data_IF_684090511499
#
_entry.id   IF_684090511499
#
_cell.length_a   1.000
_cell.length_b   1.000
_cell.length_c   1.000
_cell.angle_alpha   90.00
_cell.angle_beta   90.00
_cell.angle_gamma   90.00
#
_symmetry.space_group_name_H-M   'P 1'
#
loop_
_entity.id
_entity.type
_entity.pdbx_description
1 polymer ?
#
# COMPACT_ATOMS: atom_id res chain seq x y z
N UNK A 1 15.43 56.67 -19.81
CA UNK A 1 15.80 55.94 -18.09
C UNK A 1 14.39 54.97 -17.49
N UNK A 2 14.58 53.89 -18.26
CA UNK A 2 13.61 52.58 -17.80
C UNK A 2 13.63 52.16 -16.66
N UNK A 3 12.61 52.50 -15.93
CA UNK A 3 12.13 51.43 -14.41
C UNK A 3 11.48 49.99 -15.03
N UNK A 4 12.46 49.23 -15.51
CA UNK A 4 11.50 47.77 -15.33
C UNK A 4 11.54 47.03 -13.72
N UNK A 5 9.89 47.23 -13.01
CA UNK A 5 10.11 46.46 -12.13
C UNK A 5 9.73 45.06 -12.05
N UNK A 6 10.88 44.38 -12.07
CA UNK A 6 10.57 43.06 -12.05
C UNK A 6 10.07 42.39 -10.73
N UNK A 7 8.77 42.38 -10.82
CA UNK A 7 7.78 41.81 -9.98
C UNK A 7 8.10 40.74 -9.92
N UNK A 8 8.97 39.85 -9.15
CA UNK A 8 8.96 38.63 -9.00
C UNK A 8 7.52 37.74 -8.72
N UNK A 9 7.05 36.61 -9.20
CA UNK A 9 5.93 36.19 -9.15
C UNK A 9 6.35 35.64 -7.58
N UNK A 10 5.02 36.13 -7.04
CA UNK A 10 4.88 35.58 -5.38
C UNK A 10 4.26 34.30 -5.04
N UNK A 11 5.46 32.77 -5.51
CA UNK A 11 5.01 31.99 -5.20
C UNK A 11 3.70 31.65 -3.83
N UNK A 12 2.50 31.98 -3.79
CA UNK A 12 1.68 31.43 -2.67
C UNK A 12 1.58 30.55 -2.64
N UNK A 13 2.97 29.40 -1.99
CA UNK A 13 2.66 28.29 -1.40
C UNK A 13 2.31 28.26 0.06
N UNK A 14 1.01 28.01 0.17
CA UNK A 14 0.37 27.54 1.98
C UNK A 14 0.17 26.63 1.02
N UNK A 15 -0.17 25.28 1.49
CA UNK A 15 -0.75 24.05 1.07
C UNK A 15 -2.43 24.46 1.48
N UNK A 16 -3.38 24.94 0.80
CA UNK A 16 -4.77 25.03 1.16
C UNK A 16 -5.20 23.98 1.99
N UNK A 17 -5.43 23.86 3.18
CA UNK A 17 -6.03 22.80 4.12
C UNK A 17 -7.58 23.10 3.74
N UNK A 18 -7.83 21.86 2.66
CA UNK A 18 -8.94 21.57 2.83
C UNK A 18 -9.69 21.89 3.73
N UNK A 19 -11.31 22.70 4.36
CA UNK A 19 -12.02 22.23 5.48
C UNK A 19 -12.95 21.04 5.21
N UNK A 20 -12.86 20.77 6.55
CA UNK A 20 -13.87 19.38 6.23
C UNK A 20 -15.46 19.71 5.98
N UNK A 21 -15.53 19.03 4.84
CA UNK A 21 -16.81 19.40 3.74
C UNK A 21 -16.19 19.56 2.31
N UNK A 22 -14.96 19.91 2.54
CA UNK A 22 -15.22 19.87 0.41
C UNK A 22 -15.13 18.87 -0.12
N UNK A 23 -15.67 19.50 -1.19
CA UNK A 23 -15.92 18.38 -2.34
C UNK A 23 -15.14 16.93 -2.26
N UNK A 24 -15.61 15.64 -2.90
CA UNK A 24 -14.72 14.83 -3.09
C UNK A 24 -13.35 15.11 -3.95
N UNK A 25 -13.58 15.39 -4.65
CA UNK A 25 -12.42 16.28 -5.77
C UNK A 25 -11.34 16.91 -4.55
N UNK A 26 -11.92 17.66 -4.14
CA UNK A 26 -10.45 18.31 -3.13
C UNK A 26 -9.95 17.40 -2.17
N UNK A 27 -10.60 16.05 -2.11
CA UNK A 27 -10.55 15.34 -0.88
C UNK A 27 -9.31 14.14 -1.42
N UNK A 28 -9.37 14.00 -3.09
CA UNK A 28 -8.75 13.09 -3.40
C UNK A 28 -7.10 14.03 -3.60
N UNK A 29 -7.09 15.32 -3.73
CA UNK A 29 -5.83 15.91 -4.16
C UNK A 29 -5.55 16.15 -2.18
N UNK A 30 -5.91 15.91 -1.45
CA UNK A 30 -5.53 16.47 -0.12
C UNK A 30 -4.49 14.85 0.69
N UNK A 31 -4.76 13.72 0.02
CA UNK A 31 -3.76 12.47 0.05
C UNK A 31 -2.40 13.07 0.05
N UNK A 32 -2.26 14.24 -0.79
CA UNK A 32 -0.56 14.50 -1.67
C UNK A 32 0.09 14.57 -0.17
N UNK A 33 -0.01 14.89 0.77
CA UNK A 33 1.46 15.03 1.60
C UNK A 33 2.01 14.00 1.91
N UNK A 34 1.85 12.99 1.60
CA UNK A 34 2.63 11.53 2.05
C UNK A 34 2.75 11.17 2.58
N UNK A 35 1.80 12.11 4.13
CA UNK A 35 1.86 11.42 5.01
C UNK A 35 0.61 10.12 5.63
N UNK A 36 -0.34 10.15 4.82
CA UNK A 36 -1.33 8.97 4.81
C UNK A 36 -0.76 7.81 4.42
N UNK A 37 -0.17 8.06 3.41
CA UNK A 37 0.46 6.34 2.88
C UNK A 37 1.90 6.19 3.84
N UNK A 38 2.53 6.84 4.43
CA UNK A 38 4.06 6.46 5.82
C UNK A 38 2.99 6.03 6.46
N UNK A 39 2.01 6.53 7.12
CA UNK A 39 0.67 5.67 8.21
C UNK A 39 0.59 4.79 7.97
N UNK A 40 -0.37 4.52 6.76
CA UNK A 40 -0.78 3.57 6.25
C UNK A 40 0.65 1.99 6.33
N UNK A 41 1.73 2.59 5.65
CA UNK A 41 2.58 1.55 5.57
C UNK A 41 2.95 1.00 7.36
N UNK A 42 2.82 1.80 8.14
CA UNK A 42 3.50 1.51 9.48
C UNK A 42 2.39 0.44 10.18
N UNK A 43 1.54 0.15 9.27
CA UNK A 43 0.42 -1.29 9.67
C UNK A 43 1.08 -2.16 8.56
N UNK A 44 1.43 -3.19 9.56
CA UNK A 44 2.22 -4.85 8.69
C UNK A 44 1.56 -5.47 7.54
N UNK A 45 0.29 -5.25 8.38
CA UNK A 45 -0.62 -5.80 7.07
C UNK A 45 -0.56 -5.18 5.75
N UNK A 46 -0.81 -3.96 5.63
CA UNK A 46 -0.58 -2.88 4.62
C UNK A 46 0.35 -3.11 3.80
N UNK A 47 1.70 -3.12 4.98
CA UNK A 47 3.16 -2.68 4.07
C UNK A 47 3.35 -4.45 3.32
N UNK A 48 3.08 -5.58 4.39
CA UNK A 48 3.06 -6.88 3.48
C UNK A 48 2.22 -7.24 2.30
N UNK A 49 0.94 -6.63 2.21
CA UNK A 49 0.37 -6.77 1.46
C UNK A 49 0.53 -6.14 -0.16
N UNK A 50 1.12 -4.78 0.12
CA UNK A 50 1.97 -3.73 -1.13
C UNK A 50 3.27 -4.93 -1.49
N UNK A 51 4.33 -5.16 -0.66
CA UNK A 51 4.95 -5.46 -0.97
C UNK A 51 4.87 -7.11 -1.64
N UNK A 52 4.10 -8.03 -1.24
CA UNK A 52 3.54 -8.97 -2.26
C UNK A 52 2.98 -8.69 -3.26
N UNK A 53 2.71 -7.67 -4.04
CA UNK A 53 1.93 -7.30 -5.00
C UNK A 53 3.26 -6.48 -5.87
N UNK A 54 3.99 -5.83 -4.99
CA UNK A 54 4.49 -5.12 -5.87
C UNK A 54 5.90 -5.90 -5.96
N UNK A 55 5.99 -7.03 -5.37
CA UNK A 55 7.16 -8.26 -5.83
C UNK A 55 6.96 -9.05 -6.76
N UNK A 56 5.47 -8.93 -6.98
CA UNK A 56 4.86 -9.72 -8.36
C UNK A 56 4.66 -8.97 -9.23
N UNK A 57 4.62 -7.80 -9.26
CA UNK A 57 4.78 -6.36 -10.51
C UNK A 57 6.55 -6.28 -10.78
N UNK A 58 6.89 -5.81 -10.11
CA UNK A 58 8.72 -5.93 -10.71
C UNK A 58 9.19 -7.07 -11.11
N UNK A 59 8.65 -8.44 -10.88
CA UNK A 59 9.15 -9.83 -11.60
C UNK A 59 8.64 -10.03 -13.15
N UNK A 60 7.76 -9.04 -13.36
CA UNK A 60 6.98 -9.50 -14.58
C UNK A 60 7.14 -8.97 -15.44
N UNK A 61 7.45 -9.20 -16.80
CA UNK A 61 8.03 -8.60 -18.49
C UNK A 61 6.72 -8.54 -18.54
N UNK A 62 7.17 -7.61 -19.72
CA UNK A 62 6.21 -7.29 -20.66
C UNK A 62 6.03 -7.85 -22.06
N UNK A 63 5.07 -8.41 -22.57
CA UNK A 63 5.05 -8.80 -24.23
C UNK A 63 4.06 -7.95 -25.07
N UNK A 64 4.86 -7.49 -26.40
CA UNK A 64 4.37 -7.02 -27.29
C UNK A 64 3.81 -7.70 -28.53
N UNK A 65 2.43 -7.51 -28.80
CA UNK A 65 1.69 -8.24 -29.46
C UNK A 65 0.87 -7.19 -30.54
N UNK A 66 -0.02 -7.82 -31.25
CA UNK A 66 -0.63 -7.32 -32.12
C UNK A 66 -2.20 -7.86 -32.54
N UNK A 67 -3.25 -7.70 -32.97
CA UNK A 67 -4.23 -8.90 -33.32
C UNK A 67 -4.26 -8.81 -34.27
N UNK A 68 -4.61 -10.13 -35.03
CA UNK A 68 -5.10 -10.12 -36.70
C UNK A 68 -6.01 -10.90 -36.79
N UNK A 69 -7.21 -10.68 -37.61
CA UNK A 69 -8.10 -11.28 -37.83
C UNK A 69 -7.70 -12.32 -38.91
N UNK A 70 -8.12 -13.62 -38.44
CA UNK A 70 -7.78 -15.06 -39.28
C UNK A 70 -8.86 -15.42 -40.42
N UNK A 71 -10.25 -14.67 -39.76
CA UNK A 71 -11.58 -15.11 -40.16
C UNK A 71 -12.25 -15.90 -39.64
N UNK A 72 -11.89 -16.12 -38.59
CA UNK A 72 -12.82 -16.93 -37.52
C UNK A 72 -12.48 -16.21 -36.43
N UNK A 73 -11.08 -15.62 -35.81
CA UNK A 73 -11.11 -15.33 -34.63
C UNK A 73 -9.57 -14.34 -34.83
N UNK A 74 -9.59 -13.42 -33.73
CA UNK A 74 -8.00 -12.52 -33.51
C UNK A 74 -7.36 -13.57 -33.30
N UNK A 75 -5.93 -13.47 -33.56
CA UNK A 75 -5.05 -13.99 -33.14
C UNK A 75 -3.90 -13.36 -32.79
N UNK A 76 -3.40 -13.73 -32.00
CA UNK A 76 -2.33 -12.64 -31.19
C UNK A 76 -0.49 -12.50 -32.02
N UNK A 77 -0.07 -11.57 -32.59
CA UNK A 77 0.99 -12.21 -33.34
C UNK A 77 2.41 -11.35 -32.03
N UNK A 78 2.90 -11.72 -31.86
CA UNK A 78 4.10 -11.72 -30.66
C UNK A 78 5.12 -10.52 -31.65
N UNK A 79 5.69 -9.13 -31.25
CA UNK A 79 6.16 -8.52 -32.00
C UNK A 79 7.38 -7.96 -31.09
N UNK A 80 8.93 -7.98 -31.54
CA UNK A 80 10.14 -7.41 -30.85
C UNK A 80 9.35 -6.49 -29.65
N UNK A 81 10.04 -6.88 -28.65
CA UNK A 81 10.10 -5.34 -28.06
C UNK A 81 10.53 -4.12 -28.09
N UNK A 82 10.12 -3.44 -27.35
CA UNK A 82 10.65 -1.89 -27.70
C UNK A 82 11.36 -1.44 -26.50
N UNK A 83 12.61 -0.50 -26.99
CA UNK A 83 13.65 -0.80 -25.77
C UNK A 83 12.68 -0.22 -24.59
N UNK A 84 11.98 0.95 -24.86
CA UNK A 84 11.35 1.28 -23.54
C UNK A 84 10.41 0.23 -22.47
N UNK A 85 10.36 -1.08 -23.07
CA UNK A 85 9.56 -1.58 -22.63
C UNK A 85 10.87 -2.37 -21.50
N UNK A 86 11.95 -2.92 -22.07
CA UNK A 86 12.31 -3.37 -21.15
C UNK A 86 13.18 -2.05 -19.76
N UNK A 87 13.45 -1.12 -20.77
CA UNK A 87 14.05 0.31 -19.91
C UNK A 87 13.26 1.12 -19.66
N UNK A 88 11.83 1.35 -19.04
CA UNK A 88 11.51 2.54 -19.09
C UNK A 88 11.82 3.65 -18.65
N UNK A 89 12.75 3.85 -17.95
CA UNK A 89 13.65 5.04 -17.76
C UNK A 89 14.89 4.58 -17.90
N UNK A 90 15.68 5.17 -17.95
CA UNK A 90 17.09 5.12 -18.42
C UNK A 90 17.77 5.71 -16.90
N UNK A 91 16.96 5.86 -16.14
CA UNK A 91 18.43 6.14 -14.65
C UNK A 91 17.39 5.11 -13.50
N UNK A 92 16.94 4.72 -14.02
CA UNK A 92 16.19 3.42 -13.11
C UNK A 92 15.85 2.38 -13.89
N UNK A 93 15.68 0.95 -12.63
CA UNK A 93 15.42 -0.72 -13.07
C UNK A 93 13.86 0.12 -13.51
N UNK A 94 13.50 -1.09 -14.52
CA UNK A 94 12.41 -1.68 -15.02
C UNK A 94 11.17 -2.00 -13.52
N UNK A 95 11.74 -2.91 -12.85
CA UNK A 95 10.90 -3.07 -11.27
C UNK A 95 11.05 -2.11 -10.35
N UNK A 96 11.97 -0.90 -10.38
CA UNK A 96 11.42 0.16 -9.87
C UNK A 96 10.28 1.12 -10.62
N UNK A 97 10.44 1.12 -11.67
CA UNK A 97 9.49 1.86 -12.19
C UNK A 97 8.26 1.33 -12.33
N UNK A 98 8.05 0.56 -12.46
CA UNK A 98 6.34 -0.07 -12.61
C UNK A 98 5.95 -0.79 -10.64
N UNK A 99 7.07 -0.80 -10.21
CA UNK A 99 6.34 -1.03 -8.40
C UNK A 99 6.16 0.53 -8.23
N UNK A 100 6.70 1.34 -8.46
CA UNK A 100 6.19 2.76 -8.00
C UNK A 100 4.66 3.08 -8.17
N UNK A 101 4.23 2.82 -9.95
CA UNK A 101 3.83 3.16 -10.84
C UNK A 101 2.38 2.17 -10.18
N UNK A 102 2.59 0.81 -9.43
CA UNK A 102 1.74 0.13 -8.84
C UNK A 102 1.45 0.66 -7.19
N UNK A 103 2.09 1.38 -6.55
CA UNK A 103 2.02 1.70 -5.21
C UNK A 103 1.22 2.86 -5.39
N UNK A 104 1.61 3.44 -6.33
CA UNK A 104 0.64 4.96 -6.72
C UNK A 104 -0.66 4.75 -6.70
N UNK A 105 -1.15 3.39 -7.50
CA UNK A 105 -2.12 2.80 -8.48
C UNK A 105 -2.70 2.44 -6.78
N UNK A 106 -2.03 1.75 -6.28
CA UNK A 106 -2.17 0.59 -5.07
C UNK A 106 -2.74 2.08 -4.15
N UNK A 107 -1.90 3.10 -3.50
CA UNK A 107 -2.50 3.81 -2.12
C UNK A 107 -3.46 4.84 -2.47
N UNK A 108 -3.17 5.46 -4.22
CA UNK A 108 -3.81 6.87 -4.07
C UNK A 108 -4.97 6.76 -5.15
N UNK A 109 -4.88 5.66 -6.07
CA UNK A 109 -6.04 4.79 -7.39
C UNK A 109 -5.34 5.82 -8.52
N UNK A 110 -4.79 6.31 -8.61
CA UNK A 110 -3.87 7.35 -9.44
C UNK A 110 -2.12 6.81 -9.66
N UNK A 111 -1.40 7.20 -10.74
CA UNK A 111 -0.17 6.79 -11.20
C UNK A 111 0.02 8.05 -12.59
N UNK A 112 1.41 8.40 -12.26
CA UNK A 112 1.80 9.33 -13.08
C UNK A 112 2.94 8.86 -13.96
N UNK A 113 3.05 9.29 -15.32
CA UNK A 113 4.50 9.17 -15.55
C UNK A 113 5.23 10.22 -16.82
N UNK A 114 6.21 10.38 -16.56
CA UNK A 114 6.37 11.79 -17.71
C UNK A 114 7.26 11.17 -18.81
N UNK A 115 6.87 11.50 -20.06
CA UNK A 115 7.66 11.18 -21.43
C UNK A 115 8.95 12.11 -21.34
N UNK A 116 10.30 11.24 -20.71
CA UNK A 116 10.95 12.35 -21.02
C UNK A 116 11.66 12.79 -22.45
N UNK A 117 11.70 11.41 -23.45
CA UNK A 117 12.09 11.53 -24.64
C UNK A 117 10.92 10.84 -25.53
N UNK A 118 11.25 11.36 -26.86
CA UNK A 118 10.44 11.04 -28.04
C UNK A 118 11.22 10.43 -29.25
N UNK A 119 11.00 9.32 -30.16
CA UNK A 119 11.79 8.73 -31.04
C UNK A 119 11.24 9.91 -32.08
N UNK A 120 11.91 9.95 -33.10
CA UNK A 120 11.40 10.79 -34.51
C UNK A 120 10.10 10.79 -35.33
N UNK A 121 9.04 10.10 -35.05
CA UNK A 121 7.89 9.75 -35.20
C UNK A 121 6.86 9.92 -34.42
N UNK A 122 7.43 10.97 -32.91
CA UNK A 122 6.68 11.11 -31.88
C UNK A 122 6.09 10.52 -30.67
N UNK A 123 6.61 9.20 -31.17
CA UNK A 123 6.01 8.11 -30.03
C UNK A 123 6.65 8.16 -28.78
N UNK A 124 6.81 8.20 -27.70
CA UNK A 124 7.27 7.63 -26.50
C UNK A 124 8.69 6.94 -26.75
N UNK A 125 9.64 7.19 -26.01
CA UNK A 125 11.04 6.09 -26.14
C UNK A 125 11.51 6.50 -24.79
N UNK A 126 11.08 7.13 -23.86
CA UNK A 126 11.46 7.19 -22.32
C UNK A 126 10.30 8.04 -21.59
N UNK A 127 10.37 7.12 -20.02
CA UNK A 127 8.99 7.89 -18.96
C UNK A 127 9.94 7.74 -17.92
N UNK A 128 9.61 8.67 -16.75
CA UNK A 128 10.24 8.66 -15.67
C UNK A 128 8.87 9.05 -14.61
N UNK A 129 8.89 8.02 -14.00
CA UNK A 129 7.61 8.31 -12.83
C UNK A 129 7.51 9.16 -11.97
N UNK A 130 6.39 10.05 -11.68
CA UNK A 130 5.79 11.29 -10.93
C UNK A 130 5.06 10.52 -9.88
N UNK A 131 5.84 10.69 -8.74
CA UNK A 131 5.07 10.47 -7.23
C UNK A 131 4.18 11.01 -7.35
N UNK A 132 2.71 10.14 -7.26
CA UNK A 132 1.57 10.82 -7.13
C UNK A 132 0.87 11.87 -5.97
N UNK A 133 1.76 11.27 -4.80
CA UNK A 133 1.84 12.22 -3.26
C UNK A 133 2.42 14.07 -3.60
N UNK A 134 2.89 13.96 -4.78
CA UNK A 134 3.56 15.24 -5.07
C UNK A 134 2.32 15.98 -6.58
N UNK A 135 1.60 15.14 -6.92
CA UNK A 135 0.72 15.76 -7.82
C UNK A 135 -0.30 16.40 -7.85
N UNK A 136 -0.72 17.52 -7.81
CA UNK A 136 -2.53 18.18 -7.81
C UNK A 136 -3.08 18.19 -9.09
N UNK A 137 -4.42 18.12 -8.98
CA UNK A 137 -4.95 18.33 -9.95
C UNK A 137 -6.07 19.94 -9.74
N UNK A 138 -6.12 21.01 -10.28
CA UNK A 138 -6.75 22.61 -9.84
C UNK A 138 -8.15 21.88 -10.52
N UNK A 139 -8.16 21.17 -11.63
CA UNK A 139 -9.82 21.39 -12.17
C UNK A 139 -9.79 19.63 -12.64
N UNK A 140 -11.13 19.25 -11.72
CA UNK A 140 -11.53 17.74 -12.35
C UNK A 140 -13.38 18.57 -12.50
N UNK A 141 -13.40 18.88 -13.48
CA UNK A 141 -14.94 19.56 -13.87
C UNK A 141 -15.63 17.98 -14.48
N UNK A 142 -16.48 17.80 -13.67
CA UNK A 142 -17.10 16.28 -13.61
C UNK A 142 -17.79 16.35 -12.63
N UNK A 143 -18.76 15.00 -12.11
CA UNK A 143 -19.62 14.38 -11.45
C UNK A 143 -18.52 14.16 -10.07
N UNK A 144 -19.09 14.78 -8.77
CA UNK A 144 -18.32 14.66 -7.85
C UNK A 144 -17.56 13.59 -7.15
N UNK A 145 -18.38 12.61 -7.83
CA UNK A 145 -17.22 10.71 -7.34
C UNK A 145 -16.50 10.28 -8.97
N UNK A 146 -16.31 10.86 -9.78
CA UNK A 146 -15.75 10.34 -10.86
C UNK A 146 -14.33 10.75 -11.00
N UNK A 147 -13.55 9.57 -11.41
CA UNK A 147 -12.20 9.36 -11.48
C UNK A 147 -11.88 9.17 -12.93
N UNK A 148 -11.39 10.41 -13.58
CA UNK A 148 -11.30 10.41 -14.99
C UNK A 148 -9.97 11.17 -15.24
N UNK A 149 -9.18 10.87 -16.40
CA UNK A 149 -7.87 12.37 -16.50
C UNK A 149 -8.25 13.42 -16.36
N UNK A 150 -7.45 14.22 -15.45
CA UNK A 150 -7.59 15.67 -15.57
C UNK A 150 -6.95 16.46 -16.32
N UNK A 151 -7.98 17.45 -16.74
CA UNK A 151 -7.28 18.22 -17.58
C UNK A 151 -5.83 19.29 -17.34
N UNK A 152 -5.93 19.31 -16.15
CA UNK A 152 -5.17 20.18 -15.71
C UNK A 152 -4.10 19.24 -14.62
N UNK A 153 -2.53 19.11 -14.64
CA UNK A 153 -1.93 18.95 -13.54
C UNK A 153 -1.04 19.71 -13.33
N UNK A 154 -0.17 19.80 -11.74
CA UNK A 154 0.71 20.25 -11.39
C UNK A 154 1.58 19.36 -10.78
N UNK A 155 3.00 19.48 -10.98
CA UNK A 155 3.94 18.37 -10.08
C UNK A 155 4.47 19.72 -9.34
N UNK A 156 4.62 19.42 -7.68
CA UNK A 156 5.41 20.56 -6.78
C UNK A 156 5.14 21.83 -7.28
N UNK A 157 3.30 21.61 -7.38
CA UNK A 157 3.03 23.60 -8.26
C UNK A 157 3.14 24.16 -9.19
N UNK A 158 4.34 23.24 -10.26
CA UNK A 158 4.17 23.64 -11.39
C UNK A 158 3.66 23.00 -12.54
N UNK A 159 2.70 23.59 -13.25
CA UNK A 159 1.97 23.07 -14.15
C UNK A 159 2.72 22.16 -15.50
N UNK A 160 2.52 21.32 -15.82
CA UNK A 160 2.89 19.89 -16.67
C UNK A 160 1.77 19.89 -17.68
N UNK A 161 2.93 20.05 -19.21
CA UNK A 161 2.06 19.97 -20.17
C UNK A 161 1.63 18.42 -20.25
N UNK A 162 0.35 18.39 -20.48
CA UNK A 162 -0.31 17.13 -20.47
C UNK A 162 -0.01 16.25 -21.86
N UNK A 163 0.62 16.42 -22.45
CA UNK A 163 1.18 15.80 -23.69
C UNK A 163 2.11 14.75 -23.24
N UNK A 164 2.45 15.21 -22.53
CA UNK A 164 3.95 14.63 -22.14
C UNK A 164 3.58 13.89 -20.57
N UNK A 165 2.03 13.56 -20.12
CA UNK A 165 2.11 12.98 -18.67
C UNK A 165 0.96 11.55 -19.74
N UNK A 166 1.52 10.32 -19.00
CA UNK A 166 0.48 9.56 -19.03
C UNK A 166 -0.02 9.19 -17.53
N UNK A 167 -1.25 9.59 -17.44
CA UNK A 167 -2.09 9.21 -16.57
C UNK A 167 -2.56 7.85 -16.11
N UNK A 168 -2.64 6.92 -14.99
CA UNK A 168 -2.78 5.78 -14.94
C UNK A 168 -4.01 5.71 -14.07
N UNK A 169 -5.50 5.22 -14.18
CA UNK A 169 -6.25 5.59 -13.23
C UNK A 169 -7.07 4.06 -13.15
N UNK A 170 -6.72 3.88 -12.18
CA UNK A 170 -7.38 2.67 -11.67
C UNK A 170 -8.64 2.61 -11.63
N UNK A 171 -9.30 1.31 -12.06
CA UNK A 171 -11.02 1.30 -11.80
C UNK A 171 -11.26 1.21 -9.99
N UNK A 172 -10.48 1.24 -9.07
CA UNK A 172 -10.93 1.00 -8.18
C UNK A 172 -10.12 2.27 -7.62
N UNK A 173 -11.20 2.34 -6.02
CA UNK A 173 -10.59 4.23 -5.38
C UNK A 173 -9.17 2.97 -4.60
N UNK A 174 -7.99 3.91 -4.37
CA UNK A 174 -6.81 3.81 -3.58
C UNK A 174 -7.40 3.54 -2.10
N UNK A 175 -6.53 2.72 -1.27
CA UNK A 175 -6.54 2.22 -0.61
C UNK A 175 -6.63 3.02 0.53
N UNK A 176 -6.02 4.37 0.49
CA UNK A 176 -6.13 5.26 1.14
C UNK A 176 -6.70 6.46 1.69
N UNK A 177 -8.10 6.12 0.70
CA UNK A 177 -9.40 7.18 0.70
C UNK A 177 -10.47 6.01 1.72
N UNK A 178 -10.56 4.53 0.67
CA UNK A 178 -11.47 3.67 1.34
C UNK A 178 -10.95 2.89 2.79
N UNK A 179 -9.93 3.16 2.88
CA UNK A 179 -9.43 2.63 4.08
C UNK A 179 -8.98 3.13 5.03
N UNK A 180 -9.21 4.68 5.05
CA UNK A 180 -8.68 5.47 6.17
C UNK A 180 -9.22 5.54 7.66
N UNK A 181 -10.39 5.10 7.65
CA UNK A 181 -10.81 5.16 8.99
C UNK A 181 -10.05 3.37 9.69
N UNK A 182 -10.29 2.24 8.92
CA UNK A 182 -9.88 0.99 9.33
C UNK A 182 -8.09 1.08 9.84
N UNK A 183 -7.43 1.95 8.37
CA UNK A 183 -6.17 2.07 8.89
C UNK A 183 -5.99 2.47 10.34
N UNK A 184 -6.71 3.81 10.68
CA UNK A 184 -6.77 4.69 11.95
C UNK A 184 -6.84 4.08 12.96
N UNK A 185 -8.06 3.24 12.81
CA UNK A 185 -8.22 2.36 13.97
C UNK A 185 -7.35 1.17 14.50
N UNK A 186 -6.38 0.64 13.38
CA UNK A 186 -4.76 0.14 13.37
C UNK A 186 -4.04 1.10 14.32
N UNK A 187 -3.73 1.83 13.48
CA UNK A 187 -2.68 3.04 13.96
C UNK A 187 -2.95 3.15 15.55
N UNK A 188 -4.40 3.21 16.17
CA UNK A 188 -4.85 3.56 17.53
C UNK A 188 -5.04 2.01 18.46
N UNK A 189 -5.03 0.87 17.57
CA UNK A 189 -4.86 -0.25 18.82
C UNK A 189 -3.43 -0.50 18.77
N UNK A 190 -2.62 -0.13 17.82
CA UNK A 190 -0.99 -0.53 18.07
C UNK A 190 -0.72 0.52 19.04
N UNK A 191 -0.90 1.90 19.40
CA UNK A 191 -0.65 2.57 20.46
C UNK A 191 -1.46 2.28 21.85
N UNK A 192 -2.31 1.84 21.80
CA UNK A 192 -3.16 1.00 22.57
C UNK A 192 -1.98 -0.04 23.48
N UNK A 193 -1.77 -0.71 22.62
CA UNK A 193 -1.40 -1.98 23.17
C UNK A 193 0.53 -1.17 23.48
N UNK A 194 1.05 -0.36 22.86
CA UNK A 194 2.28 0.20 23.29
C UNK A 194 2.12 0.78 24.58
N UNK A 195 1.20 1.70 25.07
CA UNK A 195 0.94 2.03 26.38
C UNK A 195 0.90 0.99 27.75
N UNK A 196 -0.38 -0.60 26.75
CA UNK A 196 0.27 -0.97 27.66
C UNK A 196 1.26 -2.41 27.88
N UNK A 197 1.84 -1.90 26.96
CA UNK A 197 3.14 -2.75 26.97
C UNK A 197 4.46 -2.31 27.76
N UNK A 198 4.09 -1.20 27.92
CA UNK A 198 5.13 0.04 29.13
C UNK A 198 4.46 -0.13 30.36
N UNK A 199 2.89 -0.37 30.91
CA UNK A 199 2.87 -1.05 32.33
C UNK A 199 3.47 -2.05 32.60
N UNK A 200 4.48 -1.77 33.90
CA UNK A 200 5.19 -2.91 34.46
C UNK A 200 4.50 -3.52 35.41
N UNK A 201 3.22 -3.22 35.67
CA UNK A 201 1.97 -3.64 36.24
C UNK A 201 0.46 -3.64 36.17
N UNK A 202 0.13 -5.19 36.22
CA UNK A 202 -1.28 -5.13 36.11
C UNK A 202 -2.15 -3.79 36.62
N UNK A 203 -3.52 -3.24 35.68
CA UNK A 203 -3.82 -1.99 35.75
C UNK A 203 -4.69 -3.01 36.97
N UNK A 204 -5.08 -1.60 38.30
CA UNK A 204 -6.53 -2.02 38.81
C UNK A 204 -6.68 -0.31 39.61
N UNK A 205 -7.53 -0.82 40.72
CA UNK A 205 -7.60 0.58 41.79
C UNK A 205 -7.41 0.09 43.40
N UNK A 206 -7.45 0.90 44.68
CA UNK A 206 -6.98 0.65 45.76
C UNK A 206 -8.54 1.00 46.36
N UNK A 207 -9.02 0.26 46.89
CA UNK A 207 -10.56 0.37 47.45
C UNK A 207 -10.23 0.09 48.72
N UNK A 208 -10.68 1.28 49.87
CA UNK A 208 -11.12 1.33 50.84
C UNK A 208 -12.22 0.34 50.96
N UNK A 209 -12.37 -0.57 52.41
CA UNK A 209 -12.93 -1.90 52.54
C UNK A 209 -13.58 -1.60 54.13
N UNK A 210 -12.84 -0.73 54.78
CA UNK A 210 -13.25 -0.93 56.44
C UNK A 210 -12.37 0.37 56.82
N UNK A 211 -13.24 0.91 58.03
CA UNK A 211 -12.36 2.24 59.01
C UNK A 211 -12.94 3.33 58.53
N UNK A 212 -12.81 4.32 58.97
CA UNK A 212 -13.32 5.97 59.18
C UNK A 212 -13.10 6.38 57.14
N UNK A 213 -14.45 7.15 56.66
CA UNK A 213 -13.91 7.48 55.47
C UNK A 213 -12.68 8.21 55.26
N UNK A 214 -11.34 7.98 54.36
CA UNK A 214 -10.07 8.65 54.20
C UNK A 214 -10.71 9.83 53.58
N UNK A 215 -9.89 10.80 53.59
CA UNK A 215 -10.17 12.51 52.77
C UNK A 215 -9.96 12.26 51.38
N UNK A 216 -9.99 12.83 50.94
CA UNK A 216 -9.51 13.07 48.91
C UNK A 216 -8.10 13.10 49.03
N UNK A 217 -7.33 13.61 49.91
CA UNK A 217 -5.85 14.27 49.56
C UNK A 217 -5.45 12.64 50.68
N UNK A 218 -6.02 12.18 51.64
CA UNK A 218 -5.27 10.93 51.70
C UNK A 218 -5.23 9.63 50.43
N UNK A 219 -6.30 9.43 49.80
CA UNK A 219 -6.46 8.52 48.42
C UNK A 219 -5.41 8.99 47.38
N UNK A 220 -5.13 10.79 47.21
CA UNK A 220 -4.40 11.21 46.59
C UNK A 220 -3.23 10.65 46.68
N UNK A 221 -2.62 10.81 48.22
CA UNK A 221 -1.46 10.80 48.58
C UNK A 221 -1.22 8.83 48.69
N UNK A 222 -2.35 8.16 48.92
CA UNK A 222 -1.96 6.93 48.89
C UNK A 222 -1.72 6.06 47.76
N UNK A 223 -2.85 6.63 46.79
CA UNK A 223 -2.53 6.25 45.55
C UNK A 223 -1.08 6.72 44.36
N UNK A 224 -0.37 7.69 44.67
CA UNK A 224 0.69 8.48 44.58
C UNK A 224 1.58 7.76 44.98
N UNK A 225 1.81 7.50 46.37
CA UNK A 225 2.53 6.39 47.04
C UNK A 225 2.82 5.15 46.09
N UNK A 226 1.43 4.25 45.94
CA UNK A 226 1.68 3.45 46.17
C UNK A 226 2.01 2.83 44.29
N UNK A 227 1.75 3.88 43.49
CA UNK A 227 2.35 4.49 41.73
C UNK A 227 3.21 4.04 41.40
N UNK A 228 4.48 5.04 42.53
CA UNK A 228 5.72 5.02 43.28
C UNK A 228 6.35 3.83 43.25
N UNK A 229 6.03 2.90 44.28
CA UNK A 229 6.27 1.49 45.05
C UNK A 229 6.05 1.01 44.13
N UNK A 230 5.00 0.79 43.22
CA UNK A 230 4.88 -0.23 41.92
C UNK A 230 6.08 0.32 40.82
N UNK A 231 6.67 1.42 40.30
CA UNK A 231 7.65 2.03 39.10
C UNK A 231 8.56 1.55 39.44
N UNK A 232 8.92 1.28 40.80
CA UNK A 232 10.06 1.00 41.36
C UNK A 232 10.21 -0.23 41.75
N UNK A 233 9.58 -0.90 41.53
CA UNK A 233 9.23 -2.48 41.46
C UNK A 233 9.46 -3.20 42.94
N UNK A 234 8.91 -2.32 44.01
CA UNK A 234 9.27 -2.62 45.03
C UNK A 234 7.80 -3.37 45.61
N UNK A 235 8.30 -3.90 46.39
CA UNK A 235 6.82 -4.84 47.44
C UNK A 235 5.93 -3.45 48.34
N UNK A 236 4.84 -3.51 47.56
CA UNK A 236 3.75 -2.40 48.21
C UNK A 236 3.57 -3.13 49.54
N UNK A 237 3.26 -2.47 50.79
CA UNK A 237 2.31 -3.16 51.64
C UNK A 237 1.00 -1.96 51.74
N UNK A 238 0.03 -2.20 51.62
CA UNK A 238 -1.48 -2.23 52.44
C UNK A 238 -1.85 -2.85 53.52
N UNK A 239 -2.97 -1.45 54.34
CA UNK A 239 -3.23 -1.66 55.15
C UNK A 239 -4.44 -2.74 55.18
N UNK A 240 -5.10 -3.41 56.15
CA UNK A 240 -6.23 -4.23 56.44
C UNK A 240 -7.34 -3.81 55.72
N UNK A 241 -7.31 -2.21 55.85
CA UNK A 241 -8.61 -1.18 55.45
C UNK A 241 -8.24 -0.86 53.86
N UNK A 242 -7.53 -1.44 53.53
CA UNK A 242 -7.14 -1.08 51.76
C UNK A 242 -7.09 -2.16 50.82
N UNK A 243 -7.53 -2.28 49.83
CA UNK A 243 -7.56 -4.03 49.38
C UNK A 243 -7.13 -3.19 47.88
N UNK A 244 -5.97 -3.73 47.35
CA UNK A 244 -5.92 -3.59 45.75
C UNK A 244 -6.95 -4.92 44.74
N UNK A 245 -7.52 -4.04 43.93
CA UNK A 245 -8.48 -4.58 42.88
C UNK A 245 -8.16 -4.56 41.71
N UNK A 246 -8.12 -5.55 41.09
CA UNK A 246 -8.07 -5.58 39.67
C UNK A 246 -8.98 -5.23 38.82
N UNK A 247 -8.78 -4.74 37.75
CA UNK A 247 -9.92 -4.92 36.59
C UNK A 247 -10.40 -6.31 36.30
N UNK A 248 -11.87 -6.34 36.21
CA UNK A 248 -12.04 -7.78 36.15
C UNK A 248 -11.70 -8.22 34.33
N UNK A 249 -11.89 -7.39 33.53
CA UNK A 249 -11.26 -8.01 32.02
C UNK A 249 -9.99 -7.52 31.97
N UNK A 250 -9.09 -8.34 31.33
CA UNK A 250 -8.08 -8.14 30.90
C UNK A 250 -7.71 -7.39 30.01
N UNK A 251 -7.40 -5.68 29.97
CA UNK A 251 -7.68 -5.03 28.68
C UNK A 251 -6.48 -5.85 27.42
N UNK A 252 -5.41 -6.03 27.88
CA UNK A 252 -4.14 -6.78 26.88
C UNK A 252 -4.60 -7.87 26.14
N UNK A 253 -5.64 -8.67 26.85
CA UNK A 253 -6.65 -9.75 25.40
C UNK A 253 -7.64 -9.17 24.80
N UNK A 254 -8.17 -8.20 25.12
CA UNK A 254 -9.45 -7.68 24.22
C UNK A 254 -8.29 -6.67 23.31
N UNK A 255 -7.49 -6.06 23.40
CA UNK A 255 -6.70 -5.21 22.57
C UNK A 255 -6.01 -6.59 21.80
N UNK A 256 -5.49 -7.39 22.13
CA UNK A 256 -4.91 -8.82 21.25
C UNK A 256 -5.73 -9.14 20.31
N UNK A 257 -6.97 -9.82 20.94
CA UNK A 257 -8.04 -9.83 20.24
C UNK A 257 -8.52 -9.07 18.53
N UNK A 258 -8.64 -7.89 19.20
CA UNK A 258 -9.56 -6.53 18.50
C UNK A 258 -7.95 -6.34 17.26
N UNK A 259 -6.57 -6.50 17.45
CA UNK A 259 -5.72 -6.88 16.64
C UNK A 259 -5.85 -7.67 15.62
N UNK A 260 -5.57 -8.62 16.46
CA UNK A 260 -6.11 -10.08 14.91
C UNK A 260 -7.19 -10.04 14.23
N UNK A 261 -8.43 -9.19 14.48
CA UNK A 261 -9.41 -8.97 13.60
C UNK A 261 -9.48 -7.65 12.54
N UNK A 262 -8.56 -6.90 13.32
CA UNK A 262 -8.25 -5.51 13.03
C UNK A 262 -7.17 -5.94 11.72
N UNK A 263 -5.96 -6.85 11.78
CA UNK A 263 -5.19 -7.51 10.52
C UNK A 263 -6.14 -8.71 9.43
N UNK A 264 -7.17 -8.91 9.98
CA UNK A 264 -8.17 -9.74 8.83
C UNK A 264 -8.87 -8.31 7.90
N UNK A 265 -9.41 -7.05 8.93
CA UNK A 265 -9.76 -5.90 8.03
C UNK A 265 -8.66 -5.46 7.63
N UNK A 266 -7.74 -5.09 7.45
CA UNK A 266 -6.83 -4.68 6.53
C UNK A 266 -6.28 -5.94 5.46
N UNK A 267 -6.52 -6.94 5.96
CA UNK A 267 -5.91 -8.32 4.66
C UNK A 267 -7.37 -7.66 3.60
N UNK A 268 -8.31 -7.57 4.01
CA UNK A 268 -9.91 -7.50 3.31
C UNK A 268 -9.86 -6.42 2.24
N UNK A 269 -9.48 -5.04 2.91
CA UNK A 269 -8.70 -3.90 2.49
C UNK A 269 -8.06 -3.76 1.52
N UNK A 270 -7.15 -4.57 1.43
CA UNK A 270 -5.94 -4.63 0.48
C UNK A 270 -5.99 -5.70 -0.62
N UNK A 271 -7.27 -6.20 -0.71
CA UNK A 271 -7.73 -7.89 -1.68
C UNK A 271 -6.90 -8.66 -1.49
N UNK A 272 -5.99 -8.91 -0.77
CA UNK A 272 -4.79 -10.16 -0.49
C UNK A 272 -5.64 -11.15 0.64
N UNK A 273 -5.54 -12.02 -0.13
CA UNK A 273 -5.87 -13.41 0.67
C UNK A 273 -5.11 -13.33 2.38
N UNK A 274 -6.19 -13.52 3.31
CA UNK A 274 -5.51 -13.25 4.90
C UNK A 274 -4.33 -13.98 5.38
N UNK A 275 -4.08 -15.34 4.19
CA UNK A 275 -3.24 -16.68 5.04
C UNK A 275 -2.00 -16.03 4.18
N UNK A 276 -1.80 -15.28 3.32
CA UNK A 276 -0.56 -14.58 2.14
C UNK A 276 -0.02 -13.56 3.10
N UNK A 277 -0.75 -12.99 4.05
CA UNK A 277 -0.42 -11.94 5.31
C UNK A 277 0.04 -12.26 6.52
N UNK A 278 -0.12 -13.84 6.18
CA UNK A 278 -0.28 -14.30 8.36
C UNK A 278 -1.29 -13.53 8.84
N UNK A 279 -2.54 -13.54 8.45
CA UNK A 279 -3.58 -13.08 9.45
C UNK A 279 -4.11 -13.86 10.03
N UNK A 280 -4.50 -13.83 11.32
CA UNK A 280 -5.01 -15.30 11.92
C UNK A 280 -6.47 -15.56 11.17
N UNK A 281 -6.58 -16.86 10.76
CA UNK A 281 -8.24 -16.75 10.14
C UNK A 281 -8.47 -18.26 11.56
N UNK A 282 -9.72 -18.11 11.72
CA UNK A 282 -10.22 -18.94 12.77
C UNK A 282 -10.37 -20.44 11.98
N UNK A 283 -10.08 -21.26 12.42
CA UNK A 283 -10.51 -22.75 11.69
C UNK A 283 -9.93 -23.20 10.35
N UNK A 284 -8.71 -22.22 9.86
CA UNK A 284 -7.71 -22.83 9.05
C UNK A 284 -6.94 -23.44 9.38
N UNK A 285 -6.81 -25.00 9.38
CA UNK A 285 -5.56 -25.76 9.26
C UNK A 285 -4.96 -25.15 8.51
N UNK A 286 -3.38 -24.83 8.26
CA UNK A 286 -2.92 -24.55 7.54
C UNK A 286 -2.16 -25.77 6.78
N UNK A 287 -3.17 -26.47 5.96
CA UNK A 287 -2.79 -27.40 4.93
C UNK A 287 -2.37 -26.42 3.98
N UNK A 288 -0.58 -26.72 3.59
CA UNK A 288 0.26 -26.78 2.55
C UNK A 288 -0.58 -26.17 1.18
N UNK A 289 -0.95 -25.16 0.68
CA UNK A 289 -1.58 -25.17 -0.17
C UNK A 289 -0.31 -24.96 -1.41
N UNK A 290 -0.70 -25.33 -2.72
CA UNK A 290 0.82 -25.44 -3.30
C UNK A 290 0.94 -24.39 -3.22
N UNK A 291 2.27 -23.62 -3.81
CA UNK A 291 2.94 -22.04 -3.72
C UNK A 291 2.19 -21.96 -4.82
N UNK A 292 2.04 -22.60 -6.16
CA UNK A 292 1.32 -22.07 -7.59
C UNK A 292 -0.19 -21.77 -7.27
N UNK A 293 -0.77 -22.37 -6.25
CA UNK A 293 -1.68 -21.43 -5.59
C UNK A 293 -1.52 -20.49 -5.37
N UNK A 294 -1.14 -20.30 -4.41
CA UNK A 294 -0.42 -19.48 -3.90
C UNK A 294 -0.46 -17.76 -4.82
N UNK A 295 0.25 -18.40 -5.72
CA UNK A 295 0.30 -17.32 -6.70
C UNK A 295 -0.33 -16.72 -7.41
N UNK A 296 -1.44 -18.10 -7.93
CA UNK A 296 -2.87 -17.99 -8.76
C UNK A 296 -3.81 -16.76 -7.79
N UNK A 297 -3.89 -16.86 -6.96
CA UNK A 297 -4.66 -16.37 -5.95
C UNK A 297 -3.86 -14.87 -5.40
N UNK A 298 -2.42 -15.08 -5.43
CA UNK A 298 -2.25 -13.06 -5.50
C UNK A 298 -2.98 -12.76 -6.53
N UNK A 299 -2.32 -13.18 -7.82
CA UNK A 299 -2.39 -12.96 -8.97
C UNK A 299 -3.82 -11.85 -9.10
N UNK A 300 -4.86 -12.92 -8.85
CA UNK A 300 -6.15 -12.82 -9.46
C UNK A 300 -7.05 -11.92 -8.32
N UNK A 301 -6.77 -12.21 -7.31
CA UNK A 301 -7.77 -11.00 -5.95
C UNK A 301 -6.86 -9.50 -6.16
N UNK A 302 -5.36 -9.79 -5.82
CA UNK A 302 -4.77 -8.86 -5.22
C UNK A 302 -4.04 -7.67 -6.69
N UNK A 303 -3.43 -8.40 -7.79
CA UNK A 303 -2.42 -7.90 -8.43
C UNK A 303 -3.19 -7.23 -9.82
N UNK A 304 -4.60 -7.83 -10.25
CA UNK A 304 -4.88 -8.53 -11.91
C UNK A 304 -5.59 -7.36 -12.33
N UNK A 305 -6.22 -5.93 -11.21
CA UNK A 305 -7.02 -5.25 -11.62
C UNK A 305 -5.71 -3.79 -11.70
N UNK A 306 -4.63 -3.72 -11.14
CA UNK A 306 -3.72 -2.94 -11.21
C UNK A 306 -2.89 -3.29 -12.73
N UNK A 307 -2.64 -4.65 -12.95
CA UNK A 307 -1.96 -4.71 -14.36
C UNK A 307 -2.78 -4.34 -15.00
N UNK A 308 -3.69 -4.70 -15.47
CA UNK A 308 -4.95 -4.33 -16.37
C UNK A 308 -5.16 -2.95 -16.53
N UNK A 309 -5.24 -2.10 -15.39
CA UNK A 309 -4.78 -0.76 -15.80
C UNK A 309 -3.80 -0.44 -16.38
N UNK A 310 -2.18 -0.93 -15.85
CA UNK A 310 -1.13 -0.44 -16.20
C UNK A 310 -1.02 -0.71 -18.16
N UNK A 311 -1.60 -2.01 -18.50
CA UNK A 311 -1.43 -2.81 -19.78
C UNK A 311 -2.20 -1.79 -20.48
N UNK A 312 -3.92 -1.59 -20.55
CA UNK A 312 -4.72 -0.22 -21.06
C UNK A 312 -3.61 0.54 -20.97
N UNK A 313 -3.41 1.40 -19.83
CA UNK A 313 -2.69 2.56 -20.22
C UNK A 313 -1.87 2.36 -21.21
N UNK A 314 -0.79 1.63 -21.07
CA UNK A 314 0.40 1.59 -22.18
C UNK A 314 0.49 1.22 -23.48
N UNK A 315 -1.01 0.64 -23.98
CA UNK A 315 -1.43 -0.02 -24.93
C UNK A 315 -2.15 1.06 -25.57
N UNK A 316 -2.55 2.64 -24.75
CA UNK A 316 -2.85 3.75 -25.94
C UNK A 316 -2.49 4.25 -26.47
N UNK A 317 -3.43 4.97 -27.65
CA UNK A 317 -2.86 5.90 -28.95
C UNK A 317 -1.84 6.78 -28.47
N UNK A 318 -1.68 7.22 -27.17
CA UNK A 318 -0.31 8.26 -26.57
C UNK A 318 0.90 7.58 -26.44
N UNK A 319 0.63 6.48 -26.49
CA UNK A 319 2.06 5.62 -26.29
C UNK A 319 2.50 4.53 -27.35
N UNK A 320 1.50 4.24 -28.01
CA UNK A 320 1.18 2.74 -28.87
C UNK A 320 1.10 3.34 -30.05
N UNK A 321 1.23 2.54 -31.26
CA UNK A 321 0.09 2.83 -32.83
C UNK A 321 -1.40 2.21 -32.72
N UNK A 322 -2.72 2.27 -33.12
CA UNK A 322 -3.59 1.40 -33.39
C UNK A 322 -3.29 0.17 -33.53
N UNK A 323 -3.41 -1.29 -33.01
CA UNK A 323 -4.10 -2.65 -33.22
C UNK A 323 -2.14 -3.01 -32.39
N UNK A 324 -1.18 -2.29 -31.89
CA UNK A 324 -0.35 -3.19 -30.99
C UNK A 324 -0.72 -2.81 -29.60
N UNK A 325 -0.36 -3.78 -28.57
CA UNK A 325 -1.05 -3.94 -27.00
C UNK A 325 0.60 -4.77 -26.55
N UNK A 326 0.45 -3.90 -25.25
CA UNK A 326 1.49 -5.00 -24.23
C UNK A 326 0.68 -5.33 -23.24
N UNK A 327 0.96 -6.29 -22.76
CA UNK A 327 0.85 -7.25 -21.49
C UNK A 327 1.94 -7.46 -20.57
N UNK A 328 1.75 -7.76 -19.44
CA UNK A 328 2.45 -8.47 -18.86
C UNK A 328 2.51 -9.92 -18.69
N UNK A 329 4.00 -10.62 -18.88
CA UNK A 329 3.70 -11.97 -18.55
C UNK A 329 3.48 -12.69 -17.65
N UNK A 330 2.20 -13.01 -17.21
CA UNK A 330 1.90 -13.82 -16.06
C UNK A 330 1.93 -15.18 -16.57
N UNK A 331 1.52 -15.38 -17.50
CA UNK A 331 1.71 -17.11 -17.85
C UNK A 331 3.24 -17.70 -16.91
N UNK A 332 4.14 -16.98 -17.78
CA UNK A 332 5.70 -17.03 -17.26
C UNK A 332 5.76 -17.37 -15.70
N UNK A 333 5.27 -16.24 -14.96
CA UNK A 333 5.07 -16.22 -13.38
C UNK A 333 4.55 -17.37 -13.20
N UNK A 334 3.73 -17.73 -13.37
CA UNK A 334 2.39 -18.76 -12.90
C UNK A 334 3.29 -19.94 -13.50
N UNK A 335 3.43 -20.48 -14.69
CA UNK A 335 4.05 -21.45 -14.91
C UNK A 335 5.68 -21.72 -14.81
N UNK A 336 6.18 -20.89 -13.94
CA UNK A 336 7.53 -21.04 -13.38
C UNK A 336 7.49 -22.57 -12.20
N UNK A 337 6.50 -23.12 -12.09
CA UNK A 337 6.66 -24.21 -11.09
C UNK A 337 7.29 -25.61 -12.03
N UNK A 338 7.72 -25.15 -13.18
CA UNK A 338 8.79 -26.52 -13.93
C UNK A 338 9.99 -25.93 -13.69
N UNK A 339 10.44 -25.66 -12.16
CA UNK A 339 12.00 -26.53 -11.74
C UNK A 339 11.48 -27.75 -11.17
N UNK A 340 11.66 -28.44 -12.63
CA UNK A 340 12.07 -29.78 -12.43
C UNK A 340 12.99 -30.54 -11.73
N UNK A 341 13.43 -31.00 -10.66
CA UNK A 341 14.52 -31.09 -9.62
C UNK A 341 15.09 -31.92 -10.33
N UNK A 342 16.09 -31.05 -11.14
CA UNK A 342 17.11 -31.43 -12.27
C UNK A 342 17.35 -33.08 -11.71
N UNK A 343 17.29 -34.01 -12.99
CA UNK A 343 17.80 -35.23 -12.91
C UNK A 343 18.92 -35.43 -12.15
N UNK A 344 19.11 -36.13 -11.31
CA UNK A 344 20.37 -36.25 -10.95
C UNK A 344 20.87 -37.60 -11.78
N UNK A 345 21.99 -37.33 -12.89
CA UNK A 345 22.19 -39.00 -13.47
C UNK A 345 22.67 -39.52 -12.21
N UNK A 346 21.75 -40.67 -12.76
CA UNK A 346 21.73 -41.78 -11.95
C UNK A 346 23.54 -42.48 -11.30
N UNK A 347 24.00 -42.52 -10.12
CA UNK A 347 25.43 -42.77 -10.31
C UNK A 347 25.35 -44.29 -11.04
N UNK A 348 26.53 -43.74 -11.91
CA UNK A 348 26.70 -45.25 -12.71
C UNK A 348 27.36 -46.88 -11.92
N UNK A 349 26.29 -47.69 -12.29
CA UNK A 349 26.58 -48.92 -11.35
C UNK A 349 27.96 -49.02 -11.56
N UNK A 350 28.17 -49.47 -10.13
CA UNK A 350 29.66 -49.97 -10.28
C UNK A 350 29.99 -51.20 -10.94
N UNK A 351 30.21 -51.61 -11.53
CA UNK A 351 30.94 -53.20 -12.23
C UNK A 351 31.53 -53.62 -11.07
N UNK A 352 31.08 -54.78 -10.55
CA UNK A 352 31.89 -55.58 -9.34
C UNK A 352 33.00 -56.78 -10.31
N UNK A 353 33.89 -56.79 -10.32
CA UNK A 353 34.76 -57.29 -11.02
C UNK A 353 34.51 -59.09 -10.40
N UNK A 354 34.38 -60.05 -11.62
CA UNK A 354 34.41 -61.21 -10.82
C UNK A 354 35.92 -62.02 -10.24
#
# INVERSE_FOLDING_TARGET
MGLFKTTKPAFASAPVKAAAGASNVGNFIMYQTGTDEIRALSCATVSRSRDLIAGMVGALELKHYSKQWTGERYEEIYLPLEPWMERPDPKVTRSFFYVNIFSDLFFYGVAYAYITSRYSDGRPASFTWLPAANMSSTQQTGIPQFFGQSDELQFNGQLLDLANVLQFISPIEGVLKTGARVINTSIYLDAAADRYAQLETVPGYLQQVSGEDMSGDDLGDLAAAWAAARKANAIGALSSQVQFKEYTQNPQEVIADQRKYQALELARLCNVPAYLVSAPTEGASMTYQNAEQARQDLYLFGARIYLDCIEQTLSGEQVMPRNRFVEFDVEAYLGSSDMSPGIMPEPAAQEVPA
#
